data_IF_082423537605
#
_entry.id   IF_082423537605
#
_cell.length_a   1.000
_cell.length_b   1.000
_cell.length_c   1.000
_cell.angle_alpha   90.00
_cell.angle_beta   90.00
_cell.angle_gamma   90.00
#
_symmetry.space_group_name_H-M   'P 1'
#
loop_
_entity.id
_entity.type
_entity.pdbx_description
1 polymer ?
#
# COMPACT_ATOMS: atom_id res chain seq x y z
N UNK A 1 31.82 20.51 6.81
CA UNK A 1 31.35 19.92 7.25
C UNK A 1 30.59 18.78 6.89
N UNK A 2 31.22 17.69 5.73
CA UNK A 2 30.55 16.94 5.08
C UNK A 2 29.33 16.13 5.82
N UNK A 3 28.37 16.27 5.38
CA UNK A 3 26.72 15.74 6.18
C UNK A 3 26.45 13.94 5.22
N UNK A 4 27.45 13.40 6.08
CA UNK A 4 27.72 11.53 5.72
C UNK A 4 25.71 11.09 6.03
N UNK A 5 24.78 11.63 4.82
CA UNK A 5 23.79 10.90 4.88
C UNK A 5 23.79 9.64 4.07
N UNK A 6 23.16 8.72 4.62
CA UNK A 6 22.54 7.43 3.65
C UNK A 6 22.41 8.23 2.47
N UNK A 7 23.15 7.11 1.33
CA UNK A 7 22.72 7.64 0.12
C UNK A 7 21.34 7.56 -0.07
N UNK A 8 20.50 8.08 -1.22
CA UNK A 8 19.02 8.00 -1.51
C UNK A 8 19.00 6.66 -2.37
N UNK A 9 18.14 5.89 -1.78
CA UNK A 9 17.83 4.34 -2.35
C UNK A 9 17.01 4.34 -3.70
N UNK A 10 17.84 4.33 -4.43
CA UNK A 10 17.34 4.33 -6.09
C UNK A 10 16.41 3.23 -6.17
N UNK A 11 15.53 2.88 -5.64
CA UNK A 11 14.63 1.36 -5.34
C UNK A 11 13.35 2.56 -6.25
N UNK A 12 13.49 3.00 -7.52
CA UNK A 12 12.44 2.74 -9.14
C UNK A 12 10.93 4.06 -8.39
N UNK A 13 10.65 4.20 -6.94
CA UNK A 13 9.80 4.88 -6.82
C UNK A 13 10.07 5.89 -5.46
N UNK A 14 9.94 6.90 -5.16
CA UNK A 14 10.12 7.32 -3.78
C UNK A 14 8.71 7.34 -2.67
N UNK A 15 8.64 6.11 -2.28
CA UNK A 15 7.57 5.79 -1.52
C UNK A 15 7.61 6.89 0.07
N UNK A 16 7.73 8.24 -0.19
CA UNK A 16 7.68 9.03 1.11
C UNK A 16 6.36 9.88 1.34
N UNK A 17 5.37 8.96 1.34
CA UNK A 17 3.73 9.51 1.49
C UNK A 17 3.47 8.18 2.74
N UNK A 18 3.13 8.93 3.34
CA UNK A 18 2.28 7.51 4.66
C UNK A 18 1.00 8.33 4.63
N UNK A 19 -0.01 7.37 4.68
CA UNK A 19 -1.55 7.45 4.67
C UNK A 19 -2.52 6.21 6.00
N UNK A 20 -2.62 6.70 6.81
CA UNK A 20 -3.22 6.14 8.10
C UNK A 20 -4.66 6.34 7.66
N UNK A 21 -4.88 4.75 7.54
CA UNK A 21 -6.04 4.57 7.27
C UNK A 21 -6.77 4.04 8.82
N UNK A 22 -8.08 4.07 8.95
CA UNK A 22 -8.77 3.37 10.24
C UNK A 22 -9.39 2.06 9.50
N UNK A 23 -9.93 1.45 10.39
CA UNK A 23 -10.35 -0.07 9.66
C UNK A 23 -11.34 -0.37 10.41
N UNK A 24 -12.73 -0.92 10.57
CA UNK A 24 -13.36 -1.66 11.38
C UNK A 24 -12.62 -2.81 11.43
N UNK A 25 -13.81 -3.33 12.55
CA UNK A 25 -13.05 -4.90 12.98
C UNK A 25 -13.25 -5.87 11.47
N UNK A 26 -14.36 -5.69 11.10
CA UNK A 26 -15.02 -6.92 9.51
C UNK A 26 -13.64 -6.12 8.54
N UNK A 27 -13.21 -5.05 8.09
CA UNK A 27 -12.19 -4.58 7.31
C UNK A 27 -10.95 -5.35 7.60
N UNK A 28 -10.61 -5.04 8.82
CA UNK A 28 -9.31 -6.04 9.28
C UNK A 28 -9.72 -7.46 9.12
N UNK A 29 -10.85 -8.10 9.50
CA UNK A 29 -10.86 -9.47 9.69
C UNK A 29 -10.09 -9.46 8.40
N UNK A 30 -10.97 -9.30 6.96
CA UNK A 30 -10.78 -9.45 5.66
C UNK A 30 -9.55 -9.55 4.94
N UNK A 31 -8.48 -7.98 5.82
CA UNK A 31 -6.97 -8.22 5.04
C UNK A 31 -6.39 -8.92 6.30
N UNK A 32 -6.90 -9.40 6.96
CA UNK A 32 -5.99 -10.60 7.56
C UNK A 32 -6.34 -12.37 7.06
N UNK A 33 -7.63 -12.15 6.81
CA UNK A 33 -8.03 -13.42 5.54
C UNK A 33 -7.08 -13.59 4.16
N UNK A 34 -6.83 -12.35 3.67
CA UNK A 34 -6.21 -12.09 2.58
C UNK A 34 -4.96 -12.49 2.60
N UNK A 35 -4.28 -12.04 3.51
CA UNK A 35 -2.83 -11.68 3.98
C UNK A 35 -2.51 -13.22 4.17
N UNK A 36 -3.40 -14.10 5.03
CA UNK A 36 -2.78 -15.26 5.21
C UNK A 36 -3.32 -16.20 4.31
N UNK A 37 -4.23 -16.13 3.49
CA UNK A 37 -4.30 -16.62 2.42
C UNK A 37 -3.56 -17.13 1.18
N UNK A 38 -2.95 -15.85 0.73
CA UNK A 38 -2.08 -16.05 -0.49
C UNK A 38 -0.73 -15.07 0.35
N UNK A 39 -0.83 -15.24 1.22
CA UNK A 39 1.06 -14.65 1.63
C UNK A 39 1.46 -13.50 1.55
N UNK A 40 1.00 -12.47 1.91
CA UNK A 40 0.91 -11.25 0.79
C UNK A 40 0.68 -10.27 2.09
N UNK A 41 1.99 -9.15 2.43
CA UNK A 41 1.75 -8.02 3.14
C UNK A 41 0.76 -6.83 2.90
N UNK A 42 -0.62 -7.08 3.94
CA UNK A 42 -1.33 -6.51 4.05
C UNK A 42 -1.70 -4.91 3.15
N UNK A 43 -0.11 -4.03 3.65
CA UNK A 43 -0.10 -3.10 2.90
C UNK A 43 0.20 -3.00 1.21
N UNK A 44 0.57 -4.47 0.30
CA UNK A 44 0.27 -4.68 -1.21
C UNK A 44 -1.02 -4.93 -1.57
N UNK A 45 -2.08 -5.62 -0.38
CA UNK A 45 -3.33 -5.78 -0.91
C UNK A 45 -3.89 -4.69 -0.69
N UNK A 46 -3.78 -3.44 0.42
CA UNK A 46 -4.55 -1.75 0.11
C UNK A 46 -3.56 -1.48 -1.67
N UNK A 47 -2.57 -1.63 -1.95
CA UNK A 47 -1.97 -0.94 -3.26
C UNK A 47 -2.96 -1.31 -3.98
N UNK A 48 -2.88 -3.17 -4.32
CA UNK A 48 -3.87 -3.50 -5.13
C UNK A 48 -5.22 -2.76 -5.09
N UNK A 49 -6.04 -3.24 -4.37
CA UNK A 49 -7.33 -2.27 -4.39
C UNK A 49 -7.54 -0.99 -4.33
N UNK A 50 -6.10 -0.08 -4.08
CA UNK A 50 -6.63 0.98 -4.51
C UNK A 50 -6.32 1.12 -5.95
N UNK A 51 -5.24 0.43 -6.77
CA UNK A 51 -5.30 0.35 -8.42
C UNK A 51 -6.15 0.08 -8.72
N UNK A 52 -7.22 -1.10 -8.72
CA UNK A 52 -8.14 -1.86 -8.82
C UNK A 52 -9.29 -0.98 -8.67
N UNK A 53 -9.59 0.06 -7.68
CA UNK A 53 -10.64 0.83 -7.26
C UNK A 53 -10.23 2.16 -8.54
N UNK A 54 -9.04 2.74 -8.86
CA UNK A 54 -9.16 3.41 -9.79
C UNK A 54 -9.32 3.20 -11.46
N UNK A 55 -8.87 2.13 -11.40
CA UNK A 55 -9.28 1.24 -12.90
C UNK A 55 -11.18 1.55 -13.18
N UNK A 56 -11.49 1.03 -11.92
CA UNK A 56 -12.93 0.78 -11.98
C UNK A 56 -13.38 2.16 -12.42
N UNK A 57 -13.29 2.92 -11.76
CA UNK A 57 -13.59 4.13 -11.74
C UNK A 57 -13.30 5.01 -13.19
N UNK A 58 -12.17 4.86 -13.79
CA UNK A 58 -12.14 5.41 -14.96
C UNK A 58 -12.58 4.41 -16.19
N UNK A 59 -13.36 3.44 -16.28
CA UNK A 59 -13.47 2.50 -16.95
C UNK A 59 -15.71 3.21 -17.04
N UNK A 60 -15.65 3.42 -15.79
CA UNK A 60 -17.55 3.96 -15.81
C UNK A 60 -17.59 5.05 -16.11
N UNK A 61 -16.94 6.11 -16.68
CA UNK A 61 -16.76 7.44 -16.73
C UNK A 61 -16.60 7.90 -18.82
#
# INVERSE_FOLDING_TARGET
MNKRGRPPRDDGEVKNKQYRLRLSDGEESILDELSTEYGMPKAEILRRGLRMQHNLLRHTG
#
